data_IF_720573196669
#
_entry.id   IF_720573196669
#
_cell.length_a   1.000
_cell.length_b   1.000
_cell.length_c   1.000
_cell.angle_alpha   90.00
_cell.angle_beta   90.00
_cell.angle_gamma   90.00
#
_symmetry.space_group_name_H-M   'P 1'
#
loop_
_entity.id
_entity.type
_entity.pdbx_description
1 polymer ?
#
# COMPACT_ATOMS: atom_id res chain seq x y z
N UNK A 1 20.34 11.54 -5.73
CA UNK A 1 21.05 10.58 -7.32
C UNK A 1 21.40 8.97 -6.65
N UNK A 2 20.23 8.23 -6.68
CA UNK A 2 19.74 7.10 -6.86
C UNK A 2 19.14 6.45 -8.08
N UNK A 3 19.65 6.62 -9.17
CA UNK A 3 19.23 5.90 -10.62
C UNK A 3 20.21 5.11 -10.27
N UNK A 4 19.57 4.02 -11.39
CA UNK A 4 19.70 2.16 -11.20
C UNK A 4 20.30 1.73 -9.81
N UNK A 5 19.29 0.71 -9.90
CA UNK A 5 19.47 -0.97 -9.95
C UNK A 5 17.71 -0.86 -10.20
N UNK A 6 17.14 -0.90 -11.36
CA UNK A 6 16.33 -1.27 -11.62
C UNK A 6 16.22 -2.41 -13.21
N UNK A 7 17.37 -2.60 -13.13
CA UNK A 7 17.82 -4.15 -14.55
C UNK A 7 17.16 -4.89 -14.35
N UNK A 8 15.61 -4.82 -14.59
CA UNK A 8 14.66 -5.91 -14.27
C UNK A 8 15.38 -7.74 -14.78
N UNK A 9 15.17 -8.04 -13.70
CA UNK A 9 15.93 -9.58 -13.66
C UNK A 9 14.34 -10.23 -13.80
N UNK A 10 13.44 -9.77 -14.29
CA UNK A 10 12.26 -10.32 -14.71
C UNK A 10 11.99 -11.19 -15.87
N UNK A 11 12.89 -11.88 -15.18
CA UNK A 11 12.79 -13.40 -15.87
C UNK A 11 12.38 -14.36 -14.56
N UNK A 12 10.87 -14.34 -14.69
CA UNK A 12 10.29 -15.96 -14.08
C UNK A 12 11.27 -16.80 -14.52
N UNK A 13 12.27 -16.99 -13.65
CA UNK A 13 12.72 -18.42 -14.09
C UNK A 13 11.87 -19.49 -14.65
N UNK A 14 11.62 -19.65 -15.68
CA UNK A 14 10.64 -20.19 -16.61
C UNK A 14 10.43 -22.08 -16.66
N UNK A 15 12.30 -21.94 -16.45
CA UNK A 15 12.17 -23.29 -16.18
C UNK A 15 11.17 -24.13 -14.58
N UNK A 16 11.50 -22.91 -13.21
CA UNK A 16 10.88 -23.31 -12.17
C UNK A 16 9.14 -23.82 -12.36
N UNK A 17 9.05 -22.56 -12.67
CA UNK A 17 6.82 -22.50 -12.72
C UNK A 17 6.53 -24.13 -13.97
N UNK A 18 7.65 -24.32 -14.75
CA UNK A 18 6.84 -25.43 -15.63
C UNK A 18 7.46 -27.35 -14.54
N UNK A 19 8.07 -27.07 -13.44
CA UNK A 19 8.03 -28.19 -12.82
C UNK A 19 6.73 -27.91 -11.98
N UNK A 20 5.94 -27.64 -12.03
CA UNK A 20 4.42 -27.51 -11.09
C UNK A 20 3.71 -27.74 -12.76
N UNK A 21 2.64 -29.04 -12.04
CA UNK A 21 1.26 -29.67 -12.51
C UNK A 21 0.53 -28.65 -12.24
N UNK A 22 -0.52 -28.78 -13.52
CA UNK A 22 -1.30 -27.76 -14.07
C UNK A 22 -2.71 -27.03 -12.50
N UNK A 23 -2.98 -27.89 -12.17
CA UNK A 23 -3.60 -27.82 -10.58
C UNK A 23 -3.12 -26.87 -9.52
N UNK A 24 -1.75 -27.17 -9.65
CA UNK A 24 -0.41 -26.87 -8.73
C UNK A 24 -0.56 -25.18 -8.72
N UNK A 25 -0.36 -25.44 -9.60
CA UNK A 25 0.26 -23.55 -10.65
C UNK A 25 -0.61 -22.77 -9.82
N UNK A 26 -2.11 -22.91 -10.21
CA UNK A 26 -3.26 -21.84 -9.97
C UNK A 26 -3.57 -21.67 -8.37
N UNK A 27 -2.94 -22.66 -7.81
CA UNK A 27 -3.31 -22.75 -6.34
C UNK A 27 -2.12 -21.80 -5.08
N UNK A 28 -1.03 -22.07 -5.90
CA UNK A 28 0.19 -21.65 -5.71
C UNK A 28 0.41 -20.01 -6.06
N UNK A 29 -0.22 -19.64 -7.40
CA UNK A 29 -0.43 -18.19 -6.91
C UNK A 29 -1.28 -17.09 -6.78
N UNK A 30 -2.60 -17.94 -6.49
CA UNK A 30 -3.36 -17.64 -5.56
C UNK A 30 -3.06 -17.15 -3.92
N UNK A 31 -2.38 -18.33 -3.72
CA UNK A 31 -1.23 -18.22 -2.56
C UNK A 31 -0.30 -17.02 -2.24
N UNK A 32 0.93 -16.74 -3.46
CA UNK A 32 1.52 -15.64 -3.38
C UNK A 32 0.92 -14.40 -3.18
N UNK A 33 -0.77 -14.43 -4.18
CA UNK A 33 -1.23 -13.05 -4.40
C UNK A 33 -1.82 -13.21 -2.78
N UNK A 34 -1.89 -13.79 -2.35
CA UNK A 34 -2.47 -13.99 -0.80
C UNK A 34 -1.21 -12.89 0.53
N UNK A 35 -0.55 -13.93 0.19
CA UNK A 35 0.83 -12.90 0.62
C UNK A 35 1.44 -11.97 0.12
N UNK A 36 1.00 -11.60 -1.04
CA UNK A 36 1.29 -9.58 -1.37
C UNK A 36 0.17 -8.93 -0.80
N UNK A 37 -1.03 -9.44 -0.99
CA UNK A 37 -2.21 -8.73 -0.24
C UNK A 37 -2.07 -8.78 1.83
N UNK A 38 -1.12 -8.96 1.94
CA UNK A 38 -0.81 -9.13 3.59
C UNK A 38 -1.51 -10.10 4.24
N UNK A 39 -1.53 -11.16 3.76
CA UNK A 39 -2.06 -12.51 4.17
C UNK A 39 -0.85 -13.44 4.22
N UNK A 40 -0.81 -15.12 4.65
CA UNK A 40 0.42 -15.99 5.03
C UNK A 40 0.17 -16.40 3.53
N UNK A 41 1.78 -15.74 3.15
CA UNK A 41 2.38 -16.60 1.94
C UNK A 41 2.83 -18.06 1.46
N UNK A 42 2.56 -18.72 1.01
CA UNK A 42 2.96 -20.50 0.99
C UNK A 42 3.81 -20.57 1.66
N UNK A 43 3.69 -22.01 2.33
CA UNK A 43 4.85 -22.87 2.94
C UNK A 43 5.87 -23.75 2.51
N UNK A 44 6.43 -23.37 2.21
CA UNK A 44 7.94 -24.63 1.63
C UNK A 44 7.68 -25.76 1.80
N UNK A 45 6.92 -26.31 2.58
CA UNK A 45 6.79 -27.85 2.99
C UNK A 45 5.64 -28.34 2.42
N UNK A 46 4.92 -27.40 1.55
CA UNK A 46 3.71 -27.81 0.83
C UNK A 46 4.20 -27.89 -0.58
N UNK A 47 5.70 -27.76 -0.54
CA UNK A 47 5.72 -27.63 -2.33
C UNK A 47 7.76 -28.25 -2.47
N UNK A 48 8.33 -29.38 -1.33
CA UNK A 48 9.36 -29.30 -1.19
C UNK A 48 10.26 -30.70 -1.79
N UNK A 49 8.68 -31.13 -2.84
CA UNK A 49 8.53 -32.36 -3.66
C UNK A 49 8.97 -31.98 -4.90
N UNK A 50 8.87 -30.52 -5.05
CA UNK A 50 8.73 -29.55 -6.43
C UNK A 50 9.89 -29.12 -6.24
N UNK A 51 10.20 -28.39 -5.67
CA UNK A 51 11.25 -27.74 -5.54
C UNK A 51 12.15 -27.38 -4.48
N UNK A 52 13.64 -27.60 -4.47
CA UNK A 52 14.19 -27.23 -3.37
C UNK A 52 14.45 -25.67 -2.41
N UNK A 53 15.00 -25.59 -1.58
CA UNK A 53 14.79 -24.67 -0.74
C UNK A 53 15.43 -23.36 -1.77
N UNK A 54 16.35 -23.63 -2.36
CA UNK A 54 16.98 -22.15 -3.34
C UNK A 54 15.90 -21.84 -4.20
N UNK A 55 15.11 -22.92 -4.79
CA UNK A 55 14.65 -22.59 -6.23
C UNK A 55 13.42 -22.16 -5.67
N UNK A 56 12.85 -22.59 -4.36
CA UNK A 56 11.46 -21.94 -3.94
C UNK A 56 11.67 -20.65 -3.84
N UNK A 57 12.82 -19.80 -2.92
CA UNK A 57 12.67 -19.02 -2.67
C UNK A 57 12.49 -17.78 -4.13
N UNK A 58 13.29 -18.78 -4.79
CA UNK A 58 13.61 -17.47 -6.21
C UNK A 58 11.96 -17.73 -6.89
N UNK A 59 11.56 -18.72 -7.09
CA UNK A 59 10.18 -18.85 -7.35
C UNK A 59 9.12 -17.91 -6.37
N UNK A 60 9.45 -18.03 -5.18
CA UNK A 60 8.24 -16.65 -4.42
C UNK A 60 8.97 -15.79 -5.07
N UNK A 61 10.19 -14.98 -4.84
CA UNK A 61 10.34 -13.62 -5.08
C UNK A 61 10.34 -13.46 -6.51
N UNK A 62 10.36 -14.44 -7.29
CA UNK A 62 10.20 -13.85 -8.96
C UNK A 62 8.61 -13.70 -9.34
N UNK A 63 7.41 -14.67 -8.92
CA UNK A 63 6.03 -14.30 -9.06
C UNK A 63 5.78 -13.38 -8.11
N UNK A 64 6.27 -12.53 -6.99
CA UNK A 64 5.92 -11.89 -6.23
C UNK A 64 6.13 -10.49 -6.96
N UNK A 65 7.22 -9.99 -7.22
CA UNK A 65 7.92 -9.31 -8.41
C UNK A 65 7.11 -8.59 -9.52
N UNK A 66 6.81 -10.16 -10.06
CA UNK A 66 6.12 -10.15 -11.44
C UNK A 66 4.62 -9.21 -11.00
N UNK A 67 4.25 -9.90 -10.17
CA UNK A 67 2.54 -9.02 -9.86
C UNK A 67 2.66 -8.22 -9.37
N UNK A 68 3.51 -7.93 -8.39
CA UNK A 68 3.65 -6.10 -7.98
C UNK A 68 4.48 -5.09 -9.17
N UNK A 69 5.19 -5.68 -10.01
CA UNK A 69 5.46 -4.73 -10.83
C UNK A 69 4.51 -4.85 -12.18
N UNK A 70 3.60 -5.42 -12.37
CA UNK A 70 2.38 -5.61 -13.74
C UNK A 70 1.42 -4.33 -12.87
N UNK A 71 1.08 -4.82 -11.69
CA UNK A 71 -0.07 -4.32 -11.11
C UNK A 71 0.21 -2.95 -10.85
N UNK A 72 1.28 -2.44 -10.21
CA UNK A 72 1.93 -1.42 -10.20
C UNK A 72 2.47 -0.49 -11.48
N UNK A 73 3.36 -0.56 -12.41
CA UNK A 73 2.92 -0.20 -13.32
C UNK A 73 1.72 0.00 -14.85
N UNK A 74 1.10 -0.99 -14.75
CA UNK A 74 -0.46 -1.09 -15.00
C UNK A 74 -0.07 -1.26 -16.16
N UNK A 75 0.49 -1.93 -16.66
CA UNK A 75 0.72 -3.06 -17.51
C UNK A 75 -0.63 -3.19 -19.05
N UNK A 76 -0.29 -3.48 -20.18
CA UNK A 76 -1.82 -3.82 -20.73
C UNK A 76 -1.46 -4.66 -20.78
N UNK A 77 -2.71 -5.99 -21.50
CA UNK A 77 -2.94 -7.54 -21.86
C UNK A 77 -1.98 -7.72 -22.50
N UNK A 78 -1.62 -6.95 -23.56
CA UNK A 78 -0.28 -7.05 -24.86
C UNK A 78 0.83 -7.32 -24.32
N UNK A 79 1.30 -6.33 -23.47
CA UNK A 79 2.86 -6.22 -22.83
C UNK A 79 2.87 -7.56 -21.82
N UNK A 80 1.57 -7.90 -21.15
CA UNK A 80 1.89 -8.62 -20.00
C UNK A 80 1.86 -10.40 -20.85
N UNK A 81 1.12 -10.59 -22.39
CA UNK A 81 1.03 -11.34 -22.86
C UNK A 81 2.92 -11.66 -23.32
N UNK A 82 3.05 -10.69 -24.29
CA UNK A 82 4.92 -10.67 -24.31
C UNK A 82 5.49 -10.96 -23.50
N UNK A 83 5.80 -10.21 -22.33
CA UNK A 83 6.41 -11.07 -21.05
C UNK A 83 6.21 -12.20 -20.92
N UNK A 84 4.66 -12.99 -21.01
CA UNK A 84 4.83 -14.20 -20.63
C UNK A 84 5.39 -15.22 -21.77
N UNK A 85 5.72 -14.97 -23.08
CA UNK A 85 5.54 -15.90 -24.54
C UNK A 85 6.31 -16.97 -23.71
N UNK A 86 6.97 -17.24 -23.19
CA UNK A 86 8.00 -18.30 -22.86
C UNK A 86 7.26 -19.57 -21.95
N UNK A 87 6.57 -19.08 -21.31
CA UNK A 87 5.54 -20.30 -20.69
C UNK A 87 4.65 -20.81 -21.78
N UNK A 88 4.19 -21.86 -21.25
CA UNK A 88 3.51 -22.59 -22.05
C UNK A 88 2.29 -22.04 -22.13
N UNK A 89 0.99 -22.72 -22.38
CA UNK A 89 -0.69 -21.96 -22.74
C UNK A 89 -1.33 -21.91 -21.60
N UNK A 90 -0.65 -22.72 -20.71
CA UNK A 90 -1.53 -23.44 -19.37
C UNK A 90 -0.97 -22.67 -18.26
N UNK A 91 0.74 -22.21 -17.93
CA UNK A 91 1.04 -21.30 -17.47
C UNK A 91 0.39 -19.96 -17.35
N UNK A 92 0.19 -19.55 -18.86
CA UNK A 92 -0.17 -18.30 -19.47
C UNK A 92 -1.57 -18.03 -18.77
N UNK A 93 -2.19 -18.52 -19.45
CA UNK A 93 -4.02 -18.74 -19.00
C UNK A 93 -4.14 -18.79 -17.08
N UNK A 94 -3.02 -19.23 -16.82
CA UNK A 94 -3.63 -19.91 -15.17
C UNK A 94 -2.97 -17.80 -14.71
N UNK A 95 -2.14 -17.09 -14.76
CA UNK A 95 -1.16 -15.81 -14.51
C UNK A 95 -2.25 -15.00 -15.03
N UNK A 96 -3.00 -15.39 -16.39
CA UNK A 96 -3.81 -14.19 -16.44
C UNK A 96 -5.00 -13.69 -16.05
N UNK A 97 -5.56 -14.87 -15.42
CA UNK A 97 -6.61 -15.41 -14.68
C UNK A 97 -6.43 -15.27 -13.17
N UNK A 98 -5.56 -15.22 -12.58
CA UNK A 98 -5.16 -14.65 -11.31
C UNK A 98 -4.76 -13.00 -11.61
N UNK A 99 -4.47 -12.69 -12.76
CA UNK A 99 -4.45 -11.28 -12.56
C UNK A 99 -5.48 -10.31 -13.15
N UNK A 100 -6.34 -10.92 -13.71
CA UNK A 100 -7.46 -10.23 -14.06
C UNK A 100 -8.82 -10.56 -12.86
N UNK A 101 -8.72 -11.45 -11.78
CA UNK A 101 -9.47 -12.21 -10.42
C UNK A 101 -9.06 -10.92 -9.36
N UNK A 102 -7.70 -10.66 -9.22
CA UNK A 102 -7.11 -10.09 -8.11
C UNK A 102 -6.40 -8.77 -8.49
N UNK A 103 -6.19 -8.32 -9.31
CA UNK A 103 -5.87 -6.81 -9.83
C UNK A 103 -5.91 -6.03 -8.84
N UNK A 104 -7.38 -5.42 -8.38
CA UNK A 104 -7.76 -4.95 -6.99
C UNK A 104 -7.26 -4.97 -6.25
N UNK A 105 -7.27 -6.04 -5.69
CA UNK A 105 -6.35 -6.30 -4.37
C UNK A 105 -5.56 -6.13 -3.86
N UNK A 106 -4.26 -6.44 -5.06
CA UNK A 106 -2.84 -6.38 -5.00
C UNK A 106 -2.58 -4.55 -5.37
N UNK A 107 -3.65 -4.32 -6.03
CA UNK A 107 -3.06 -2.54 -5.97
C UNK A 107 -3.20 -2.24 -5.05
N UNK A 108 -4.54 -2.39 -4.04
CA UNK A 108 -4.82 -1.63 -2.96
C UNK A 108 -3.55 -2.11 -1.60
N UNK A 109 -3.12 -3.59 -1.54
CA UNK A 109 -1.94 -3.75 -1.19
C UNK A 109 -0.61 -2.64 -1.38
N UNK A 110 -0.56 -2.64 -3.08
CA UNK A 110 0.69 -1.70 -3.05
C UNK A 110 0.37 -0.38 -2.61
N UNK A 111 -0.92 0.19 -2.67
CA UNK A 111 -0.95 1.44 -2.37
C UNK A 111 -0.83 1.66 -0.44
N UNK A 112 -1.71 0.54 -0.28
CA UNK A 112 -1.49 0.38 1.71
C UNK A 112 0.46 0.47 1.81
N UNK A 113 0.87 -0.14 1.21
CA UNK A 113 2.55 -0.03 1.19
C UNK A 113 3.20 1.10 1.42
N UNK A 114 2.93 1.81 0.02
CA UNK A 114 3.21 3.35 -0.52
C UNK A 114 2.81 4.00 0.84
N UNK A 115 1.59 4.01 1.44
CA UNK A 115 0.60 4.91 2.44
C UNK A 115 1.80 4.75 3.46
N UNK A 116 1.87 3.54 4.16
CA UNK A 116 2.55 3.35 5.08
C UNK A 116 4.24 3.62 5.51
N UNK A 117 5.04 3.96 4.22
CA UNK A 117 5.68 3.77 3.82
C UNK A 117 6.65 5.52 4.28
N UNK A 118 5.43 6.48 4.21
CA UNK A 118 5.48 8.10 3.84
C UNK A 118 4.41 8.99 4.44
N UNK A 119 3.38 8.90 5.14
CA UNK A 119 2.71 9.63 5.25
C UNK A 119 2.28 9.10 6.49
N UNK A 120 2.25 10.63 6.94
CA UNK A 120 1.58 10.92 8.53
C UNK A 120 0.12 10.50 8.31
N UNK A 121 -0.66 9.91 9.10
CA UNK A 121 -1.95 9.82 8.96
C UNK A 121 -2.25 9.59 10.27
N UNK A 122 -3.50 10.86 9.97
CA UNK A 122 -4.21 11.22 11.23
C UNK A 122 -5.34 9.85 11.84
N UNK A 123 -4.52 9.31 12.79
CA UNK A 123 -5.87 8.29 13.93
C UNK A 123 -6.75 8.70 14.49
N UNK A 124 -6.70 9.75 15.03
CA UNK A 124 -7.19 9.92 16.25
C UNK A 124 -7.46 11.59 16.62
N UNK A 125 -8.76 12.34 16.96
CA UNK A 125 -8.68 13.85 17.46
C UNK A 125 -9.51 13.97 18.15
N UNK A 126 -9.34 14.61 19.39
CA UNK A 126 -9.81 15.31 20.48
C UNK A 126 -9.81 16.81 20.89
N UNK A 127 -10.78 17.63 21.58
CA UNK A 127 -11.02 18.90 21.31
C UNK A 127 -11.23 19.42 22.51
N UNK A 128 -10.89 20.07 23.34
CA UNK A 128 -11.33 21.16 24.35
C UNK A 128 -11.07 22.49 24.49
N UNK A 129 -12.38 23.01 24.93
CA UNK A 129 -12.40 25.00 25.01
C UNK A 129 -12.12 24.93 26.42
N UNK A 130 -10.91 26.23 26.36
CA UNK A 130 -10.76 26.75 27.47
C UNK A 130 -11.02 27.86 27.86
N UNK A 131 -10.80 28.81 28.68
CA UNK A 131 -11.47 30.38 28.81
C UNK A 131 -10.12 31.18 29.45
N UNK A 132 -9.26 31.42 28.06
CA UNK A 132 -7.93 32.04 28.73
C UNK A 132 -8.30 33.46 29.16
N UNK A 133 -7.10 34.53 30.67
CA UNK A 133 -7.02 35.07 31.16
C UNK A 133 -6.47 36.03 30.30
N UNK A 134 -6.62 37.07 29.91
CA UNK A 134 -5.65 38.16 29.22
C UNK A 134 -5.34 38.70 30.33
N UNK A 135 -4.15 39.46 30.41
CA UNK A 135 -3.43 39.83 31.15
C UNK A 135 -2.78 41.45 31.06
N UNK A 136 -3.25 41.88 29.87
CA UNK A 136 -3.09 43.02 28.93
C UNK A 136 -4.01 43.77 28.68
N UNK A 137 -5.22 43.86 29.54
CA UNK A 137 -6.38 45.05 29.97
C UNK A 137 -7.02 44.82 30.97
N UNK A 138 -6.97 45.85 31.63
CA UNK A 138 -7.81 46.13 32.97
C UNK A 138 -9.36 45.66 33.08
N UNK A 139 -9.67 45.08 32.21
CA UNK A 139 -10.62 44.34 32.29
C UNK A 139 -10.72 42.82 31.78
N UNK A 140 -10.63 42.02 32.52
CA UNK A 140 -10.44 40.64 32.31
C UNK A 140 -11.54 39.87 31.46
N UNK A 141 -10.75 40.22 30.06
CA UNK A 141 -11.81 39.47 28.46
C UNK A 141 -11.08 37.80 28.91
N UNK A 142 -12.13 37.16 29.09
CA UNK A 142 -11.96 35.47 29.52
C UNK A 142 -11.99 35.51 27.30
N UNK A 143 -11.40 35.25 26.79
CA UNK A 143 -10.89 34.86 25.95
C UNK A 143 -11.35 33.12 25.06
N UNK A 144 -12.39 32.91 24.67
CA UNK A 144 -12.30 31.34 24.22
C UNK A 144 -11.20 30.69 23.55
N UNK A 145 -10.57 29.72 23.63
CA UNK A 145 -9.55 29.36 23.24
C UNK A 145 -9.61 27.47 22.94
N UNK A 146 -9.62 27.09 21.68
CA UNK A 146 -9.41 25.39 21.27
C UNK A 146 -8.66 25.19 21.97
N UNK A 147 -7.69 24.12 22.37
CA UNK A 147 -7.53 23.16 22.07
C UNK A 147 -7.51 21.77 21.14
N UNK A 148 -6.91 21.21 20.21
CA UNK A 148 -7.03 20.22 19.33
C UNK A 148 -5.64 19.43 19.85
N UNK A 149 -6.38 18.15 20.18
CA UNK A 149 -5.44 17.13 20.13
C UNK A 149 -5.35 15.84 18.62
N UNK A 150 -4.64 15.46 18.78
CA UNK A 150 -4.26 14.98 17.05
C UNK A 150 -3.42 13.71 17.27
N UNK A 151 -3.91 12.39 17.19
CA UNK A 151 -2.77 11.54 17.23
C UNK A 151 -2.57 10.74 15.97
N UNK A 152 -1.37 11.06 15.53
CA UNK A 152 -1.25 10.69 13.96
C UNK A 152 -0.02 9.63 14.08
N UNK A 153 -0.33 8.76 13.24
CA UNK A 153 0.55 7.57 12.99
C UNK A 153 1.94 8.34 11.77
N UNK A 154 2.89 8.19 12.49
CA UNK A 154 4.29 7.90 11.66
C UNK A 154 4.98 7.09 11.25
N UNK A 155 5.63 6.79 10.76
CA UNK A 155 6.46 5.49 10.56
C UNK A 155 6.24 4.85 11.86
N UNK A 156 4.91 4.02 11.84
CA UNK A 156 4.61 3.02 12.32
C UNK A 156 4.46 3.54 13.98
N UNK A 157 4.43 4.41 14.01
CA UNK A 157 4.33 5.01 15.38
C UNK A 157 2.82 6.02 15.63
N UNK A 158 2.51 5.61 16.72
CA UNK A 158 1.00 7.12 16.93
C UNK A 158 2.18 7.92 17.92
N UNK A 159 1.81 9.35 17.26
CA UNK A 159 2.63 10.84 17.96
C UNK A 159 1.35 11.38 18.24
N UNK A 160 1.03 11.94 19.36
CA UNK A 160 0.59 12.88 19.66
C UNK A 160 0.70 14.48 19.49
N UNK A 161 -0.24 15.93 19.13
CA UNK A 161 0.45 16.96 18.98
C UNK A 161 -1.11 17.06 19.44
N UNK A 162 -0.51 18.62 19.69
CA UNK A 162 -1.60 19.62 20.58
C UNK A 162 -1.44 21.00 19.89
N UNK A 163 -2.74 21.58 19.72
CA UNK A 163 -2.86 23.14 19.00
C UNK A 163 -4.07 23.90 19.23
N UNK A 164 -3.27 24.87 19.99
CA UNK A 164 -4.18 26.16 20.66
C UNK A 164 -4.07 27.11 20.14
N UNK A 165 -6.04 27.41 19.68
CA UNK A 165 -5.91 28.27 18.58
C UNK A 165 -7.52 29.43 19.13
N UNK A 166 -7.52 30.41 18.54
CA UNK A 166 -8.58 31.24 18.59
C UNK A 166 -9.47 30.85 17.41
N UNK A 167 -11.11 31.32 17.61
CA UNK A 167 -12.18 31.25 16.62
C UNK A 167 -11.90 31.53 15.26
N UNK A 168 -10.89 32.84 15.13
CA UNK A 168 -10.41 33.20 13.65
C UNK A 168 -9.50 31.65 13.32
N UNK A 169 -8.44 31.56 13.90
CA UNK A 169 -7.55 30.48 13.64
C UNK A 169 -7.98 29.04 13.30
N UNK A 170 -9.30 28.42 13.66
CA UNK A 170 -10.28 27.42 14.01
C UNK A 170 -10.94 27.39 12.99
N UNK A 171 -11.47 28.54 12.88
CA UNK A 171 -12.16 29.07 11.41
C UNK A 171 -11.32 28.75 10.03
N UNK A 172 -10.23 29.59 9.80
CA UNK A 172 -9.29 29.23 8.89
C UNK A 172 -8.62 27.94 8.46
N UNK A 173 -8.30 26.82 9.32
CA UNK A 173 -8.00 25.85 9.28
C UNK A 173 -9.27 25.13 8.63
N UNK A 174 -10.49 25.23 9.31
CA UNK A 174 -11.76 24.18 8.31
C UNK A 174 -11.74 24.85 6.70
N UNK A 175 -11.85 25.73 6.88
CA UNK A 175 -11.53 26.63 5.78
C UNK A 175 -10.40 26.08 4.28
N UNK A 176 -9.33 25.76 5.05
CA UNK A 176 -8.18 25.34 4.49
C UNK A 176 -8.86 23.59 4.37
N UNK A 177 -8.88 22.70 5.39
CA UNK A 177 -9.40 21.40 5.13
C UNK A 177 -10.73 21.27 3.97
N UNK A 178 -11.67 21.80 4.03
CA UNK A 178 -12.70 22.23 3.56
C UNK A 178 -12.17 22.33 2.04
N UNK A 179 -11.09 23.39 1.35
CA UNK A 179 -10.79 23.41 0.31
C UNK A 179 -9.94 22.13 -0.40
N UNK A 180 -9.47 21.62 0.75
CA UNK A 180 -8.11 20.37 0.26
C UNK A 180 -9.14 19.07 -0.26
N UNK A 181 -10.59 19.32 0.46
CA UNK A 181 -11.43 18.22 0.52
C UNK A 181 -12.17 18.21 -1.35
N UNK A 182 -12.48 19.36 -0.98
CA UNK A 182 -12.74 19.81 -2.53
C UNK A 182 -12.17 19.36 -3.82
N UNK A 183 -10.88 19.44 -3.58
CA UNK A 183 -9.59 19.02 -4.82
C UNK A 183 -9.75 17.38 -5.01
N UNK A 184 -9.50 16.95 -3.72
CA UNK A 184 -9.97 15.33 -3.58
C UNK A 184 -11.03 14.80 -4.29
N UNK A 185 -12.24 15.56 -3.84
CA UNK A 185 -13.10 15.12 -4.32
C UNK A 185 -13.12 15.31 -6.07
N UNK A 186 -12.84 15.73 -6.68
CA UNK A 186 -12.27 16.53 -8.31
C UNK A 186 -11.57 15.15 -9.05
N UNK A 187 -10.44 14.27 -8.28
CA UNK A 187 -9.49 13.91 -8.33
C UNK A 187 -10.43 12.21 -8.86
N UNK A 188 -11.45 12.08 -7.67
CA UNK A 188 -12.13 10.73 -7.57
C UNK A 188 -13.37 10.69 -9.00
#
# INVERSE_FOLDING_TARGET
>A
MYVDTLRIRSNLTYEDLEKTASFWATQLLHKIIDGICGRAYPLYQNYHSVWDSTEWIHVLEDITTFFKVIVGKNLSDEEISQQLNQLNSFHQEAIMKCLKSRKDDIRQALLGEIVDISSAQLQNFDWQLKLALSSDKIATLQMPLLNLHLDVKENGEVKPYSVEMSKEELQNLINSLEAANKVVLQLK
#
